data_IF_598444259971
#
_entry.id   IF_598444259971
#
_cell.length_a   1.000
_cell.length_b   1.000
_cell.length_c   1.000
_cell.angle_alpha   90.00
_cell.angle_beta   90.00
_cell.angle_gamma   90.00
#
_symmetry.space_group_name_H-M   'P 1'
#
loop_
_entity.id
_entity.type
_entity.pdbx_description
1 polymer ?
#
# COMPACT_ATOMS: atom_id res chain seq x y z
N UNK A 1 17.43 -0.83 20.28
CA UNK A 1 17.90 0.15 20.93
C UNK A 1 18.49 1.41 20.30
N UNK A 2 19.33 0.89 18.83
CA UNK A 2 19.82 1.94 18.00
C UNK A 2 18.88 2.46 17.21
N UNK A 3 17.54 2.26 16.81
CA UNK A 3 16.59 2.92 15.96
C UNK A 3 15.69 3.29 17.02
N UNK A 4 15.46 3.18 18.47
CA UNK A 4 15.02 3.92 19.56
C UNK A 4 16.30 5.20 19.97
N UNK A 5 17.24 4.77 20.02
CA UNK A 5 18.22 6.10 20.68
C UNK A 5 18.50 5.79 22.34
N UNK A 6 18.08 4.68 22.57
CA UNK A 6 17.99 4.44 24.00
C UNK A 6 17.38 2.98 24.23
N UNK A 7 17.00 3.12 25.63
CA UNK A 7 16.35 1.13 25.59
C UNK A 7 15.17 0.81 25.43
N UNK A 8 13.97 2.65 25.26
CA UNK A 8 13.14 2.53 24.91
C UNK A 8 12.18 3.21 24.39
N UNK A 9 11.00 3.37 23.74
CA UNK A 9 11.06 4.31 22.93
C UNK A 9 10.94 5.54 23.70
N UNK A 10 11.29 6.42 23.44
CA UNK A 10 11.36 7.94 24.30
C UNK A 10 11.33 9.23 23.02
N UNK A 11 11.71 10.19 23.62
CA UNK A 11 11.87 11.83 23.52
C UNK A 11 12.80 11.19 21.89
N UNK A 12 14.30 10.64 22.09
CA UNK A 12 15.19 10.47 20.86
C UNK A 12 14.25 9.64 19.51
N UNK A 13 13.11 8.74 19.99
CA UNK A 13 13.05 7.80 19.23
C UNK A 13 11.61 9.05 18.52
N UNK A 14 10.88 9.85 18.95
CA UNK A 14 9.97 10.59 18.50
C UNK A 14 10.52 11.75 17.64
N UNK A 15 11.73 12.43 17.73
CA UNK A 15 12.49 13.39 17.44
C UNK A 15 12.57 12.70 16.09
N UNK A 16 13.43 11.61 15.86
CA UNK A 16 14.30 11.14 14.94
C UNK A 16 13.14 10.31 13.53
N UNK A 17 11.69 10.20 14.20
CA UNK A 17 10.60 9.87 13.43
C UNK A 17 10.00 10.41 12.54
N UNK A 18 9.86 12.07 13.34
CA UNK A 18 9.78 13.23 13.12
C UNK A 18 10.51 13.65 11.84
N UNK A 19 11.72 13.48 12.02
CA UNK A 19 12.74 13.40 10.98
C UNK A 19 12.93 12.91 9.62
N UNK A 20 12.64 11.38 9.93
CA UNK A 20 12.48 10.64 8.51
C UNK A 20 11.29 11.01 7.94
N UNK A 21 9.78 10.88 8.95
CA UNK A 21 8.23 11.26 8.22
C UNK A 21 8.90 12.33 7.61
N UNK A 22 9.40 13.66 7.75
CA UNK A 22 9.58 14.85 6.85
C UNK A 22 10.13 14.71 5.82
N UNK A 23 11.94 13.55 5.62
CA UNK A 23 12.30 13.59 4.43
C UNK A 23 11.64 12.08 3.55
N UNK A 24 11.36 11.45 4.10
CA UNK A 24 11.03 9.96 3.07
C UNK A 24 10.02 10.18 2.29
N UNK A 25 8.96 11.68 2.30
CA UNK A 25 8.06 12.18 1.15
C UNK A 25 8.91 12.64 0.07
N UNK A 26 9.83 13.50 0.38
CA UNK A 26 10.63 13.85 -0.88
C UNK A 26 11.45 12.54 -1.53
N UNK A 27 12.00 11.34 -0.29
CA UNK A 27 13.01 10.59 -1.47
C UNK A 27 11.70 9.40 -2.05
N UNK A 28 10.25 9.38 -2.06
CA UNK A 28 9.45 9.15 -2.59
C UNK A 28 8.90 9.47 -3.72
N UNK A 29 9.10 11.14 -3.33
CA UNK A 29 9.10 12.41 -5.00
C UNK A 29 9.72 11.77 -5.81
N UNK A 30 11.53 11.81 -5.53
CA UNK A 30 12.65 11.02 -6.10
C UNK A 30 12.22 9.81 -7.16
N UNK A 31 12.10 8.95 -6.12
CA UNK A 31 11.49 7.55 -6.45
C UNK A 31 10.44 7.45 -7.58
N UNK A 32 9.34 7.89 -7.74
CA UNK A 32 8.11 8.43 -8.61
C UNK A 32 9.08 8.79 -9.80
N UNK A 33 9.42 9.96 -9.67
CA UNK A 33 9.83 10.60 -11.06
C UNK A 33 11.34 9.56 -11.80
N UNK A 34 11.39 8.59 -10.84
CA UNK A 34 12.58 6.99 -11.56
C UNK A 34 11.85 6.45 -12.36
N UNK A 35 10.35 6.18 -11.78
CA UNK A 35 9.50 5.23 -11.96
C UNK A 35 8.78 5.55 -13.19
N UNK A 36 8.09 7.03 -13.32
CA UNK A 36 7.61 7.43 -14.51
C UNK A 36 8.72 8.20 -15.33
N UNK A 37 10.00 7.81 -15.58
CA UNK A 37 11.05 7.98 -16.29
C UNK A 37 11.30 6.46 -17.04
N UNK A 38 11.36 5.37 -16.18
CA UNK A 38 10.95 4.08 -17.06
C UNK A 38 10.10 3.40 -17.56
N UNK A 39 8.46 3.88 -17.23
CA UNK A 39 7.91 3.68 -17.52
C UNK A 39 7.51 4.37 -19.18
N UNK A 40 8.13 5.97 -19.27
CA UNK A 40 8.17 6.41 -20.57
C UNK A 40 8.83 5.80 -21.51
N UNK A 41 10.10 5.19 -21.38
CA UNK A 41 10.72 4.01 -22.08
C UNK A 41 9.89 3.25 -22.61
N UNK A 42 9.07 2.49 -22.19
CA UNK A 42 8.31 1.53 -22.61
C UNK A 42 6.60 1.98 -23.03
N UNK A 43 6.24 2.82 -22.64
CA UNK A 43 4.99 3.13 -22.74
C UNK A 43 3.71 2.68 -21.63
N UNK A 44 2.41 2.83 -21.30
CA UNK A 44 1.21 2.08 -20.59
C UNK A 44 1.54 1.10 -21.87
N UNK A 45 1.09 0.14 -20.75
CA UNK A 45 0.67 -1.12 -21.53
C UNK A 45 -1.29 -0.99 -21.19
N UNK A 46 -2.01 -1.52 -21.55
CA UNK A 46 -3.51 -1.67 -22.05
C UNK A 46 -4.51 -2.48 -21.25
N UNK A 47 -5.79 -2.83 -21.47
CA UNK A 47 -6.68 -3.67 -20.87
C UNK A 47 -6.09 -5.19 -21.53
N UNK A 48 -6.11 -5.34 -23.18
CA UNK A 48 -6.08 -6.93 -23.44
C UNK A 48 -4.46 -7.74 -23.64
N UNK A 49 -3.67 -6.32 -23.15
CA UNK A 49 -1.91 -7.07 -23.07
C UNK A 49 -1.23 -7.02 -24.27
N UNK A 50 -2.10 -6.32 -25.44
CA UNK A 50 -1.38 -6.59 -26.50
C UNK A 50 -0.47 -4.96 -26.73
N UNK A 51 0.44 -4.89 -28.29
CA UNK A 51 1.15 -3.50 -28.68
C UNK A 51 0.06 -2.53 -28.83
N UNK A 52 -0.20 -1.01 -27.97
CA UNK A 52 -1.09 -0.74 -28.63
C UNK A 52 -0.60 0.35 -29.47
N UNK A 53 0.75 0.40 -30.40
CA UNK A 53 0.98 1.45 -31.19
C UNK A 53 0.41 1.89 -32.31
N UNK A 54 -0.66 0.47 -32.72
CA UNK A 54 -1.34 0.40 -33.47
C UNK A 54 -2.42 1.91 -33.86
N UNK A 55 -2.60 2.12 -32.10
CA UNK A 55 -4.39 2.98 -31.84
C UNK A 55 -3.75 3.87 -30.63
N UNK A 56 -2.92 4.66 -30.54
CA UNK A 56 -2.35 5.76 -29.95
C UNK A 56 -2.90 6.93 -29.71
N UNK A 57 -2.94 7.69 -28.99
CA UNK A 57 -4.27 8.73 -28.72
C UNK A 57 -3.15 9.68 -28.06
N UNK A 58 -3.00 11.12 -28.19
CA UNK A 58 -2.61 11.88 -27.29
C UNK A 58 -2.56 11.84 -26.07
N UNK A 59 -1.77 12.31 -25.19
CA UNK A 59 -2.25 12.45 -23.72
C UNK A 59 -3.63 13.53 -23.08
N UNK A 60 -3.02 14.54 -23.54
CA UNK A 60 -3.90 15.67 -23.53
C UNK A 60 -4.80 15.56 -24.91
N UNK A 61 -6.29 16.41 -24.32
CA UNK A 61 -7.46 16.20 -24.34
C UNK A 61 -8.20 14.91 -24.09
N UNK A 62 -7.49 13.98 -23.97
CA UNK A 62 -8.30 12.08 -23.75
C UNK A 62 -7.96 11.91 -22.04
N UNK A 63 -6.71 12.14 -22.03
CA UNK A 63 -6.32 11.53 -20.27
C UNK A 63 -6.17 12.35 -19.23
N UNK A 64 -5.84 14.09 -19.85
CA UNK A 64 -5.98 14.84 -19.13
C UNK A 64 -6.74 15.16 -18.09
N UNK A 65 -8.63 15.18 -19.57
CA UNK A 65 -9.32 15.53 -18.67
C UNK A 65 -10.56 14.54 -18.03
N UNK A 66 -9.72 12.78 -17.92
CA UNK A 66 -9.92 11.84 -17.08
C UNK A 66 -9.58 11.71 -15.95
N UNK A 67 -8.21 11.88 -15.97
CA UNK A 67 -7.42 12.66 -14.59
C UNK A 67 -7.78 13.65 -13.71
N UNK A 68 -8.19 14.92 -14.27
CA UNK A 68 -8.85 15.67 -13.51
C UNK A 68 -10.68 15.21 -13.23
N UNK A 69 -11.10 14.78 -14.10
CA UNK A 69 -12.48 13.85 -13.17
C UNK A 69 -12.38 13.04 -11.93
N UNK A 70 -11.31 11.98 -12.34
CA UNK A 70 -10.32 11.12 -11.29
C UNK A 70 -10.24 11.74 -9.95
N UNK A 71 -9.47 13.10 -10.47
CA UNK A 71 -8.80 14.46 -8.96
C UNK A 71 -9.93 14.21 -8.69
N UNK A 72 -10.82 15.04 -8.94
CA UNK A 72 -12.21 16.04 -8.56
C UNK A 72 -12.93 14.72 -8.05
N UNK A 73 -13.00 13.70 -8.04
CA UNK A 73 -14.12 12.21 -7.53
C UNK A 73 -12.90 11.77 -5.99
N UNK A 74 -11.56 11.70 -6.00
CA UNK A 74 -11.00 11.91 -4.90
C UNK A 74 -11.22 12.98 -4.13
N UNK A 75 -10.69 14.33 -4.69
CA UNK A 75 -10.96 15.06 -3.24
C UNK A 75 -12.62 15.32 -2.68
N UNK A 76 -13.21 15.04 -3.50
CA UNK A 76 -14.67 15.07 -3.49
C UNK A 76 -14.76 13.70 -2.00
N UNK A 77 -14.80 12.64 -2.45
CA UNK A 77 -14.23 11.74 -1.41
C UNK A 77 -13.46 12.00 -0.16
N UNK A 78 -12.31 12.78 0.03
CA UNK A 78 -11.22 13.02 0.81
C UNK A 78 -11.98 14.29 1.37
N UNK A 79 -13.02 15.09 1.01
CA UNK A 79 -13.74 16.12 1.49
C UNK A 79 -14.94 15.59 2.13
N UNK A 80 -15.97 14.75 1.68
CA UNK A 80 -16.62 14.24 2.26
C UNK A 80 -16.11 13.38 4.08
N UNK A 81 -15.41 12.71 3.69
CA UNK A 81 -14.70 12.08 4.65
C UNK A 81 -13.84 12.77 6.00
N UNK A 82 -12.96 14.17 5.57
CA UNK A 82 -12.85 14.85 6.53
C UNK A 82 -13.47 15.65 7.26
N UNK A 83 -14.83 16.08 6.50
CA UNK A 83 -16.23 17.00 7.03
C UNK A 83 -16.96 16.08 7.72
N UNK A 84 -17.36 15.46 7.06
CA UNK A 84 -18.68 14.15 8.17
C UNK A 84 -18.52 13.55 8.65
N UNK A 85 -17.27 12.30 8.41
CA UNK A 85 -16.53 11.58 9.62
C UNK A 85 -14.86 11.55 9.68
N UNK A 86 -14.83 12.70 10.54
CA UNK A 86 -13.07 12.42 10.15
C UNK A 86 -12.62 11.57 11.27
N UNK A 87 -13.20 10.96 12.16
CA UNK A 87 -12.22 9.60 12.96
C UNK A 87 -13.10 8.39 12.27
N UNK A 88 -13.80 8.11 11.11
CA UNK A 88 -13.97 7.16 10.72
C UNK A 88 -12.83 5.76 10.72
N UNK A 89 -12.03 6.50 9.90
CA UNK A 89 -10.62 5.44 10.10
C UNK A 89 -9.51 5.59 10.59
N UNK A 90 -9.56 6.13 12.06
CA UNK A 90 -9.00 6.34 13.14
C UNK A 90 -9.56 5.03 13.84
N UNK A 91 -8.46 5.34 15.06
CA UNK A 91 -8.36 4.70 16.49
C UNK A 91 -8.90 5.75 17.79
N UNK A 92 -9.69 5.48 18.37
CA UNK A 92 -9.83 6.02 19.75
C UNK A 92 -8.90 6.16 20.54
N UNK A 93 -7.96 5.14 20.58
CA UNK A 93 -7.14 5.05 21.58
C UNK A 93 -5.95 6.09 21.71
N UNK A 94 -5.73 6.71 20.38
CA UNK A 94 -4.94 7.90 19.86
C UNK A 94 -5.37 8.68 20.41
N UNK A 95 -6.02 9.36 20.87
CA UNK A 95 -6.86 10.40 21.33
C UNK A 95 -6.58 10.41 23.04
N UNK A 96 -6.14 9.42 23.58
CA UNK A 96 -5.47 9.08 24.53
C UNK A 96 -3.88 9.30 25.18
N UNK A 97 -3.12 10.42 25.89
CA UNK A 97 -1.72 10.54 25.50
C UNK A 97 -0.89 8.91 26.00
N UNK A 98 0.27 9.41 25.11
CA UNK A 98 0.43 8.01 25.61
C UNK A 98 1.39 7.70 27.00
N UNK A 99 1.06 6.26 27.33
CA UNK A 99 1.71 5.87 28.87
C UNK A 99 2.08 4.82 28.54
N UNK A 100 3.66 4.97 28.80
CA UNK A 100 4.73 3.49 28.77
C UNK A 100 4.40 2.07 29.27
N UNK A 101 3.88 2.64 30.15
CA UNK A 101 3.07 1.27 31.88
C UNK A 101 2.27 0.78 31.59
N UNK A 102 1.08 1.16 30.64
CA UNK A 102 0.04 0.66 30.39
C UNK A 102 -0.35 0.08 28.50
N UNK A 103 -0.68 -1.08 28.14
CA UNK A 103 -1.07 -1.05 26.75
C UNK A 103 -2.59 -1.49 26.69
N UNK A 104 -3.15 -0.98 25.86
CA UNK A 104 -4.33 -0.89 25.40
C UNK A 104 -4.81 -2.29 25.42
N UNK A 105 -5.71 -2.50 25.39
CA UNK A 105 -6.22 -4.20 25.36
C UNK A 105 -6.31 -4.79 24.03
N UNK A 106 -6.74 -4.27 23.28
CA UNK A 106 -6.99 -4.57 21.41
C UNK A 106 -5.59 -3.64 20.69
N UNK A 107 -4.48 -3.79 21.62
CA UNK A 107 -3.64 -2.87 20.35
C UNK A 107 -3.24 -3.33 18.89
N UNK A 108 -3.65 -2.51 18.10
CA UNK A 108 -3.80 -2.69 16.58
C UNK A 108 -2.61 -1.78 15.72
N UNK A 109 -2.94 -2.19 14.36
CA UNK A 109 -1.91 -0.74 13.56
C UNK A 109 -2.99 -0.69 12.68
N UNK A 110 -2.76 0.79 12.45
CA UNK A 110 -3.71 0.98 11.42
C UNK A 110 -4.56 0.53 10.51
N UNK A 111 -5.64 0.78 9.72
CA UNK A 111 -6.61 -0.33 8.61
C UNK A 111 -5.92 -0.89 7.92
N UNK A 112 -4.83 0.01 6.97
CA UNK A 112 -3.95 -0.40 5.51
C UNK A 112 -2.91 -1.48 6.23
N UNK A 113 -2.53 -1.92 7.51
CA UNK A 113 -1.38 -2.33 7.57
C UNK A 113 -2.22 -3.83 8.35
N UNK A 114 -3.13 -4.17 8.60
CA UNK A 114 -4.08 -5.23 9.01
C UNK A 114 -4.04 -6.19 8.21
N UNK A 115 -3.58 -6.35 7.03
CA UNK A 115 -3.24 -8.09 6.30
C UNK A 115 -1.77 -8.31 6.76
N UNK A 116 -1.33 -7.77 6.76
CA UNK A 116 0.33 -7.81 7.17
C UNK A 116 0.41 -8.00 8.29
N UNK A 117 -0.50 -7.68 9.72
CA UNK A 117 -0.47 -7.77 11.21
C UNK A 117 -0.91 -9.44 11.13
N UNK A 118 -2.23 -9.28 10.47
CA UNK A 118 -2.68 -10.53 10.59
C UNK A 118 -1.39 -11.60 10.32
N UNK A 119 -1.07 -11.59 9.03
CA UNK A 119 -0.20 -12.69 8.85
C UNK A 119 1.05 -12.92 9.92
N UNK A 120 1.61 -11.72 10.67
CA UNK A 120 2.19 -11.48 11.34
C UNK A 120 2.09 -12.34 12.70
N UNK A 121 0.71 -12.38 13.19
CA UNK A 121 -0.03 -13.35 14.14
C UNK A 121 -0.53 -14.22 13.82
N UNK A 122 -0.40 -14.97 12.48
CA UNK A 122 -1.25 -16.27 12.25
C UNK A 122 0.41 -17.39 12.29
N UNK A 123 1.89 -16.94 12.56
CA UNK A 123 2.89 -17.96 12.79
C UNK A 123 3.28 -17.80 14.45
N UNK A 124 3.13 -18.83 14.77
CA UNK A 124 3.56 -18.96 16.63
C UNK A 124 5.12 -18.75 16.88
N UNK A 125 5.84 -18.28 15.69
CA UNK A 125 7.14 -17.67 16.15
C UNK A 125 7.62 -16.72 15.87
N UNK A 126 8.10 -15.99 16.80
CA UNK A 126 8.47 -14.71 16.60
C UNK A 126 9.33 -14.29 15.52
N UNK A 127 10.41 -15.00 15.14
CA UNK A 127 11.40 -14.88 14.05
C UNK A 127 10.23 -15.11 12.57
N UNK A 128 9.53 -16.36 12.60
CA UNK A 128 9.05 -16.67 11.81
C UNK A 128 7.86 -15.72 11.12
N UNK A 129 7.05 -15.23 12.51
CA UNK A 129 6.26 -14.23 12.04
C UNK A 129 6.49 -12.75 11.65
N UNK A 130 8.32 -12.49 12.23
CA UNK A 130 8.62 -11.24 11.08
C UNK A 130 8.92 -11.33 9.86
N UNK A 131 9.29 -12.71 9.59
CA UNK A 131 9.82 -13.18 8.30
C UNK A 131 8.67 -13.19 7.64
N UNK A 132 7.53 -13.87 8.26
CA UNK A 132 6.75 -13.47 7.08
C UNK A 132 5.93 -12.28 6.40
N UNK A 133 5.96 -11.19 7.70
CA UNK A 133 5.26 -9.93 7.46
C UNK A 133 6.10 -9.43 6.32
N UNK A 134 7.68 -9.55 6.26
CA UNK A 134 8.27 -8.74 5.27
C UNK A 134 8.25 -9.68 3.72
N UNK A 135 8.36 -11.19 3.97
CA UNK A 135 7.93 -11.13 2.74
C UNK A 135 6.66 -11.13 2.20
N UNK A 136 5.62 -11.09 2.48
CA UNK A 136 4.28 -10.63 2.43
C UNK A 136 4.40 -9.22 1.23
N UNK A 137 5.17 -8.69 1.61
CA UNK A 137 5.52 -7.47 0.99
C UNK A 137 6.58 -7.99 -0.34
N UNK A 138 8.18 -8.44 0.27
CA UNK A 138 8.73 -8.53 -0.74
C UNK A 138 8.20 -9.60 -1.91
N UNK A 139 7.05 -10.81 -1.93
CA UNK A 139 7.05 -11.16 -2.20
C UNK A 139 6.61 -11.02 -4.04
N UNK A 140 6.25 -9.69 -4.02
CA UNK A 140 5.58 -8.78 -5.10
C UNK A 140 6.93 -8.73 -5.93
N UNK A 141 8.06 -8.62 -5.78
CA UNK A 141 9.51 -8.55 -6.45
C UNK A 141 9.73 -9.94 -7.61
N UNK A 142 8.87 -10.82 -7.20
CA UNK A 142 9.05 -12.29 -7.27
C UNK A 142 7.69 -12.51 -8.52
N UNK A 143 7.08 -11.44 -8.85
CA UNK A 143 5.78 -11.73 -9.69
C UNK A 143 6.16 -11.69 -11.39
N UNK A 144 7.59 -11.02 -11.56
CA UNK A 144 7.71 -11.34 -13.09
C UNK A 144 8.44 -12.20 -13.46
N UNK A 145 8.78 -12.64 -12.68
CA UNK A 145 9.68 -14.03 -12.47
C UNK A 145 9.10 -15.91 -12.47
N UNK A 146 7.44 -15.44 -11.65
CA UNK A 146 6.59 -16.16 -11.48
C UNK A 146 5.57 -16.42 -12.76
N UNK A 147 5.75 -15.13 -13.63
CA UNK A 147 4.80 -15.36 -14.58
C UNK A 147 4.88 -16.36 -15.70
N UNK A 148 3.91 -17.25 -15.45
CA UNK A 148 4.28 -18.37 -16.80
C UNK A 148 3.19 -18.62 -17.89
N UNK A 149 2.60 -17.47 -17.98
CA UNK A 149 1.33 -17.42 -19.04
C UNK A 149 2.37 -16.91 -20.44
N UNK A 150 1.34 -17.44 -21.45
CA UNK A 150 2.11 -16.57 -23.19
C UNK A 150 1.24 -15.33 -23.08
N UNK A 151 -0.09 -15.06 -22.44
CA UNK A 151 -0.61 -13.54 -22.66
C UNK A 151 -0.41 -12.85 -21.51
N UNK A 152 0.23 -11.72 -21.70
CA UNK A 152 0.45 -10.86 -20.01
C UNK A 152 -0.74 -10.42 -19.36
N UNK A 153 -1.87 -10.32 -20.50
CA UNK A 153 -2.70 -9.60 -19.31
C UNK A 153 -3.91 -10.85 -18.48
N UNK A 154 -4.88 -10.49 -18.06
CA UNK A 154 -5.50 -11.59 -16.94
C UNK A 154 -6.98 -11.53 -18.23
N UNK A 155 -7.35 -10.27 -18.84
CA UNK A 155 -8.81 -10.10 -19.37
C UNK A 155 -9.32 -11.19 -20.25
N UNK A 156 -8.26 -12.28 -21.07
CA UNK A 156 -8.33 -13.53 -21.48
C UNK A 156 -8.19 -14.63 -21.07
N UNK A 157 -7.71 -14.86 -19.39
CA UNK A 157 -7.43 -15.92 -18.57
C UNK A 157 -8.50 -16.26 -17.72
N UNK A 158 -9.72 -16.73 -17.72
CA UNK A 158 -10.39 -16.54 -17.11
C UNK A 158 -10.66 -17.24 -15.65
N UNK A 159 -10.12 -18.71 -15.73
CA UNK A 159 -9.30 -19.08 -14.71
C UNK A 159 -8.28 -18.26 -13.83
N UNK A 160 -7.35 -17.58 -13.93
CA UNK A 160 -6.72 -16.76 -13.25
C UNK A 160 -7.40 -15.33 -12.85
N UNK A 161 -8.23 -15.01 -13.90
CA UNK A 161 -9.26 -13.54 -13.24
C UNK A 161 -9.63 -14.17 -12.08
N UNK A 162 -10.21 -15.44 -11.72
CA UNK A 162 -10.74 -16.32 -10.78
C UNK A 162 -10.09 -16.49 -9.50
N UNK A 163 -8.85 -16.73 -9.76
CA UNK A 163 -7.76 -17.07 -8.87
C UNK A 163 -7.40 -14.95 -8.29
N UNK A 164 -7.08 -14.49 -9.24
CA UNK A 164 -6.91 -12.91 -8.73
C UNK A 164 -8.05 -12.10 -7.92
N UNK A 165 -9.40 -12.67 -8.13
CA UNK A 165 -10.31 -12.31 -7.44
C UNK A 165 -10.77 -12.88 -5.82
N UNK A 166 -9.94 -14.16 -6.34
CA UNK A 166 -10.18 -15.07 -4.54
C UNK A 166 -8.36 -14.68 -3.86
N UNK A 167 -7.47 -13.73 -4.29
CA UNK A 167 -6.63 -13.47 -3.93
C UNK A 167 -6.93 -12.25 -3.28
N UNK A 168 -7.89 -11.10 -3.90
CA UNK A 168 -7.80 -9.42 -3.13
C UNK A 168 -9.55 -10.23 -2.00
N UNK A 169 -10.36 -10.98 -2.63
CA UNK A 169 -10.97 -11.79 -1.50
C UNK A 169 -10.15 -11.87 -0.04
N UNK A 170 -9.11 -12.61 0.07
CA UNK A 170 -8.25 -13.23 1.04
C UNK A 170 -7.73 -11.96 1.24
N UNK A 171 -7.12 -11.04 0.55
CA UNK A 171 -6.58 -9.67 1.54
C UNK A 171 -7.63 -9.04 2.07
N UNK A 172 -8.80 -8.73 1.78
CA UNK A 172 -9.90 -8.29 2.49
C UNK A 172 -10.41 -9.05 3.87
N UNK A 173 -10.17 -10.47 3.85
CA UNK A 173 -10.22 -11.13 5.17
C UNK A 173 -9.06 -11.17 5.95
N UNK A 174 -7.71 -11.17 5.16
CA UNK A 174 -6.74 -10.68 6.15
C UNK A 174 -6.94 -9.64 6.89
N UNK A 175 -7.40 -8.56 6.54
CA UNK A 175 -7.24 -7.07 6.76
C UNK A 175 -8.56 -7.07 7.72
N UNK A 176 -9.90 -7.77 7.55
CA UNK A 176 -10.52 -8.04 8.60
C UNK A 176 -10.48 -8.83 10.28
N UNK A 177 -9.64 -9.99 9.95
CA UNK A 177 -9.05 -10.75 11.10
C UNK A 177 -7.75 -10.03 11.80
N UNK A 178 -7.43 -9.06 11.22
CA UNK A 178 -6.13 -8.24 11.55
C UNK A 178 -6.21 -7.18 12.44
#
# INVERSE_FOLDING_TARGET
QWIWGGFSVDNATLTRFFTFHFILPFAIAGVSIMHLLFLHLSGSSNPTGLNSNLDKVPFHTYFSYKDVMGFATLMGLLAMLSTFAPNLLGDPDNFTPANPLVTPPHIKPEWYFLFAYAILRSIPNKLGGVLALLASILILFLTPFLHTAKQRSLMFRPLTQLLFWSFIANAGILTWIG
#
